data_IF_394275913503
#
_entry.id   IF_394275913503
#
_cell.length_a   1.000
_cell.length_b   1.000
_cell.length_c   1.000
_cell.angle_alpha   90.00
_cell.angle_beta   90.00
_cell.angle_gamma   90.00
#
_symmetry.space_group_name_H-M   'P 1'
#
loop_
_entity.id
_entity.type
_entity.pdbx_description
1 polymer ?
#
# COMPACT_ATOMS: atom_id res chain seq x y z
N UNK A 1 3.80 -13.62 -4.86
CA UNK A 1 2.67 -12.45 -3.90
C UNK A 1 1.01 -12.95 -4.93
N UNK A 2 0.54 -12.38 -4.54
CA UNK A 2 -1.32 -11.87 -4.80
C UNK A 2 -1.48 -12.02 -6.31
N UNK A 3 -0.90 -10.90 -6.59
CA UNK A 3 -0.75 -10.38 -8.13
C UNK A 3 -0.42 -11.85 -9.41
N UNK A 4 0.79 -12.49 -8.54
CA UNK A 4 1.48 -13.56 -9.43
C UNK A 4 0.71 -14.55 -9.69
N UNK A 5 -0.20 -15.40 -8.61
CA UNK A 5 -1.09 -16.33 -8.85
C UNK A 5 -2.53 -16.02 -9.29
N UNK A 6 -2.86 -14.64 -9.46
CA UNK A 6 -4.01 -14.47 -10.32
C UNK A 6 -3.59 -14.27 -11.90
N UNK A 7 -2.22 -13.79 -12.05
CA UNK A 7 -2.12 -13.35 -13.26
C UNK A 7 -1.65 -14.99 -14.29
N UNK A 8 -1.93 -16.36 -13.28
CA UNK A 8 -1.92 -17.71 -13.76
C UNK A 8 -2.91 -18.41 -13.26
N UNK A 9 -4.40 -17.52 -12.58
CA UNK A 9 -5.49 -17.97 -12.47
C UNK A 9 -5.77 -18.73 -11.32
N UNK A 10 -4.54 -19.01 -10.41
CA UNK A 10 -4.46 -19.78 -9.59
C UNK A 10 -5.32 -19.02 -8.32
N UNK A 11 -6.43 -19.42 -7.94
CA UNK A 11 -7.20 -18.34 -7.25
C UNK A 11 -7.25 -18.98 -5.85
N UNK A 12 -7.05 -19.78 -5.36
CA UNK A 12 -6.59 -20.36 -3.89
C UNK A 12 -5.23 -20.06 -3.68
N UNK A 13 -4.27 -19.95 -4.29
CA UNK A 13 -3.09 -19.89 -3.96
C UNK A 13 -3.14 -17.86 -3.91
N UNK A 14 -3.75 -17.36 -4.65
CA UNK A 14 -4.29 -16.09 -4.51
C UNK A 14 -4.38 -15.50 -3.16
N UNK A 15 -5.78 -16.06 -2.81
CA UNK A 15 -6.43 -15.81 -1.83
C UNK A 15 -5.90 -16.19 -0.69
N UNK A 16 -5.08 -17.49 -0.55
CA UNK A 16 -4.45 -17.39 0.47
C UNK A 16 -2.66 -16.61 0.50
N UNK A 17 -2.18 -15.98 -0.23
CA UNK A 17 -1.59 -15.18 -0.42
C UNK A 17 -1.93 -13.94 0.14
N UNK A 18 -3.48 -13.67 0.31
CA UNK A 18 -3.64 -12.11 0.43
C UNK A 18 -4.28 -12.23 1.99
N UNK A 19 -4.66 -13.32 2.43
CA UNK A 19 -4.72 -13.36 3.83
C UNK A 19 -3.60 -13.13 4.51
N UNK A 20 -2.47 -13.75 4.13
CA UNK A 20 -0.49 -13.71 4.68
C UNK A 20 -0.53 -12.21 4.80
N UNK A 21 -0.59 -11.54 3.31
CA UNK A 21 -0.83 -9.89 3.57
C UNK A 21 -1.05 -8.99 4.17
N UNK A 22 -2.92 -9.51 4.56
CA UNK A 22 -3.21 -8.85 5.42
C UNK A 22 -3.20 -8.99 6.63
N UNK A 23 -2.80 -10.16 7.10
CA UNK A 23 -2.33 -10.50 8.37
C UNK A 23 -0.96 -9.50 8.72
N UNK A 24 0.20 -9.71 7.74
CA UNK A 24 0.80 -9.30 8.09
C UNK A 24 0.91 -7.25 8.08
N UNK A 25 -0.18 -7.02 7.75
CA UNK A 25 0.33 -5.36 7.51
C UNK A 25 -0.78 -5.36 8.83
N UNK A 26 -1.88 -5.59 8.92
CA UNK A 26 -2.40 -5.55 10.46
C UNK A 26 -1.24 -5.64 11.52
N UNK A 27 -0.71 -6.52 11.70
CA UNK A 27 0.38 -6.85 12.67
C UNK A 27 1.35 -5.33 12.58
N UNK A 28 1.77 -5.11 11.18
CA UNK A 28 2.42 -3.83 10.82
C UNK A 28 2.07 -2.81 12.04
N UNK A 29 0.50 -2.47 11.48
CA UNK A 29 -0.16 -1.15 11.99
C UNK A 29 -0.42 -0.77 13.45
N UNK A 30 -0.09 -1.99 13.86
CA UNK A 30 -0.43 -2.66 15.44
C UNK A 30 1.21 -1.74 15.75
N UNK A 31 2.18 -2.24 15.58
CA UNK A 31 3.65 -1.97 16.01
C UNK A 31 3.93 -0.72 15.42
N UNK A 32 2.86 0.08 14.45
CA UNK A 32 3.16 1.40 13.98
C UNK A 32 2.52 2.97 14.68
N UNK A 33 1.51 2.12 15.24
CA UNK A 33 0.53 3.17 16.36
C UNK A 33 0.12 2.63 17.40
N UNK A 34 1.23 2.03 18.08
CA UNK A 34 0.36 1.44 19.57
C UNK A 34 -0.53 2.44 20.98
N UNK A 35 -0.21 3.63 20.39
CA UNK A 35 -1.11 4.53 21.20
C UNK A 35 -2.76 4.29 20.60
N UNK A 36 -2.82 4.08 19.58
CA UNK A 36 -4.12 3.28 18.97
C UNK A 36 -4.60 2.04 19.91
N UNK A 37 -5.84 1.91 20.37
CA UNK A 37 -6.46 0.40 20.42
C UNK A 37 -6.28 -0.78 19.49
N UNK A 38 -5.40 -1.63 19.46
CA UNK A 38 -5.29 -2.91 18.57
C UNK A 38 -5.84 -2.90 17.72
N UNK A 39 -7.20 -3.53 18.09
CA UNK A 39 -8.07 -3.79 17.57
C UNK A 39 -8.56 -2.63 16.31
N UNK A 40 -8.45 -1.42 16.52
CA UNK A 40 -8.80 -0.32 15.44
C UNK A 40 -7.61 -0.06 14.25
N UNK A 41 -5.76 -0.88 14.79
CA UNK A 41 -4.69 -0.81 14.12
C UNK A 41 -4.70 -1.41 13.43
N UNK A 42 -5.06 -2.64 13.71
CA UNK A 42 -5.57 -3.85 13.06
C UNK A 42 -6.56 -3.76 12.19
N UNK A 43 -7.73 -3.52 12.14
CA UNK A 43 -9.00 -3.69 10.98
C UNK A 43 -7.83 -2.20 10.02
N UNK A 44 -7.39 -0.94 10.65
CA UNK A 44 -6.59 -0.25 9.72
C UNK A 44 -6.02 -0.92 8.77
N UNK A 45 -5.03 -1.68 8.87
CA UNK A 45 -3.59 -2.69 8.11
C UNK A 45 -4.46 -3.48 7.58
N UNK A 46 -5.68 -3.85 7.52
CA UNK A 46 -6.69 -4.91 6.82
C UNK A 46 -7.44 -3.85 5.72
N UNK A 47 -7.93 -2.96 5.79
CA UNK A 47 -8.70 -1.56 5.12
C UNK A 47 -7.03 -1.28 4.09
N UNK A 48 -5.86 -0.81 4.34
CA UNK A 48 -4.76 -0.58 3.95
C UNK A 48 -4.20 -1.94 2.78
N UNK A 49 -4.55 -2.88 3.10
CA UNK A 49 -3.95 -4.08 2.40
C UNK A 49 -5.31 -4.13 1.43
N UNK A 50 -6.42 -3.62 1.87
CA UNK A 50 -7.87 -3.80 0.66
C UNK A 50 -7.76 -2.66 -0.46
N UNK A 51 -6.88 -1.55 0.21
CA UNK A 51 -6.72 -0.71 -0.75
C UNK A 51 -5.87 -0.98 -2.00
N UNK A 52 -4.38 -1.15 -1.73
CA UNK A 52 -3.39 -1.88 -2.21
C UNK A 52 -3.78 -3.24 -3.48
N UNK A 53 -4.60 -3.75 -3.03
CA UNK A 53 -5.12 -4.90 -3.60
C UNK A 53 -5.65 -4.46 -4.73
N UNK A 54 -6.83 -3.47 -4.37
CA UNK A 54 -7.50 -2.64 -5.26
C UNK A 54 -7.05 -2.01 -6.06
N UNK A 55 -5.98 -1.46 -5.96
CA UNK A 55 -5.05 -0.54 -6.99
C UNK A 55 -4.09 -1.18 -7.57
N UNK A 56 -4.01 -2.43 -6.86
CA UNK A 56 -2.99 -3.91 -8.00
C UNK A 56 -3.86 -4.70 -9.06
N UNK A 57 -5.63 -4.02 -8.83
CA UNK A 57 -6.43 -5.05 -9.77
C UNK A 57 -7.00 -3.85 -10.43
N UNK A 58 -6.83 -2.40 -10.64
CA UNK A 58 -7.02 -1.34 -11.01
C UNK A 58 -5.64 -1.01 -12.11
N UNK A 59 -4.31 -1.20 -12.05
CA UNK A 59 -3.13 -1.43 -12.20
C UNK A 59 -2.62 -2.03 -13.62
N UNK A 60 -3.01 -4.00 -13.18
CA UNK A 60 -2.84 -5.22 -13.98
C UNK A 60 -4.39 -4.94 -14.34
N UNK A 61 -5.19 -4.39 -14.65
CA UNK A 61 -6.97 -4.77 -15.20
C UNK A 61 -6.41 -5.79 -16.06
N UNK A 62 -5.92 -5.42 -17.48
CA UNK A 62 -5.93 -5.78 -18.76
C UNK A 62 -5.02 -7.43 -18.46
N UNK A 63 -3.84 -7.17 -17.34
CA UNK A 63 -3.34 -8.74 -17.67
C UNK A 63 -4.19 -9.44 -16.82
N UNK A 64 -5.39 -9.14 -16.33
CA UNK A 64 -6.17 -10.28 -15.57
C UNK A 64 -7.84 -11.01 -16.44
N UNK A 65 -7.27 -10.26 -17.63
CA UNK A 65 -8.88 -10.78 -18.51
C UNK A 65 -8.80 -11.71 -18.60
N UNK A 66 -8.05 -12.23 -19.13
CA UNK A 66 -7.79 -13.97 -19.33
C UNK A 66 -8.52 -14.94 -18.17
N UNK A 67 -8.39 -14.12 -16.90
CA UNK A 67 -8.54 -15.09 -15.65
C UNK A 67 -10.39 -14.86 -15.39
N UNK A 68 -10.58 -13.27 -15.96
CA UNK A 68 -12.14 -13.51 -16.07
C UNK A 68 -12.87 -14.51 -17.33
N UNK A 69 -12.22 -15.60 -18.02
CA UNK A 69 -13.11 -16.15 -18.83
C UNK A 69 -13.37 -17.50 -17.72
N UNK A 70 -12.46 -17.64 -16.89
CA UNK A 70 -12.60 -19.02 -15.54
C UNK A 70 -13.89 -18.27 -14.36
N UNK A 71 -14.70 -19.56 -13.66
CA UNK A 71 -15.03 -19.11 -12.55
C UNK A 71 -14.37 -18.84 -11.79
N UNK A 72 -14.43 -16.84 -11.55
CA UNK A 72 -13.79 -16.69 -10.44
C UNK A 72 -14.62 -16.40 -8.77
N UNK A 73 -13.91 -16.98 -7.89
CA UNK A 73 -14.60 -17.62 -6.86
C UNK A 73 -15.02 -16.30 -5.91
N UNK A 74 -15.62 -16.08 -5.08
CA UNK A 74 -15.85 -14.92 -4.33
C UNK A 74 -14.77 -14.91 -3.42
N UNK A 75 -14.25 -13.43 -3.56
CA UNK A 75 -12.94 -13.07 -2.34
C UNK A 75 -11.87 -12.99 -3.10
N UNK A 76 -11.94 -13.64 -4.49
CA UNK A 76 -10.19 -13.63 -5.81
C UNK A 76 -10.24 -12.12 -5.82
N UNK A 77 -10.99 -11.28 -6.14
CA UNK A 77 -10.69 -10.40 -6.36
C UNK A 77 -11.57 -9.18 -5.27
N UNK A 78 -10.88 -7.95 -4.94
CA UNK A 78 -11.50 -7.11 -4.01
C UNK A 78 -12.43 -6.27 -4.91
N UNK A 79 -12.34 -5.51 -6.46
CA UNK A 79 -13.71 -5.59 -6.97
C UNK A 79 -14.52 -6.62 -7.22
N UNK A 80 -16.00 -6.17 -7.65
CA UNK A 80 -16.62 -7.00 -7.89
C UNK A 80 -15.90 -6.97 -9.61
N UNK A 81 -16.07 -8.02 -10.23
CA UNK A 81 -15.69 -8.09 -11.44
C UNK A 81 -17.02 -8.00 -12.54
N UNK A 82 -16.63 -7.98 -13.47
CA UNK A 82 -16.88 -6.26 -14.13
C UNK A 82 -17.79 -5.40 -14.06
N UNK A 83 -17.65 -4.42 -13.53
CA UNK A 83 -18.15 -3.29 -13.88
C UNK A 83 -17.91 -2.68 -15.29
N UNK A 84 -18.42 -2.88 -16.43
CA UNK A 84 -18.50 -1.76 -17.51
C UNK A 84 -17.94 -0.56 -17.32
N UNK A 85 -16.93 -0.41 -16.58
CA UNK A 85 -15.64 0.87 -16.98
C UNK A 85 -15.25 0.44 -18.10
N UNK A 86 -16.04 1.97 -19.14
CA UNK A 86 -15.36 2.32 -20.42
C UNK A 86 -14.09 3.28 -20.58
N UNK A 87 -13.49 3.23 -18.75
CA UNK A 87 -12.06 3.68 -18.71
C UNK A 87 -11.08 3.14 -19.60
N UNK A 88 -10.80 3.63 -20.74
CA UNK A 88 -9.64 3.41 -21.64
C UNK A 88 -8.30 3.88 -20.65
N UNK A 89 -8.21 4.63 -19.48
CA UNK A 89 -7.07 4.58 -18.74
C UNK A 89 -6.94 4.08 -17.58
N UNK A 90 -5.86 4.27 -16.62
CA UNK A 90 -6.09 3.99 -14.96
C UNK A 90 -6.44 5.34 -14.78
N UNK A 91 -6.33 6.98 -15.40
CA UNK A 91 -7.05 8.11 -14.38
C UNK A 91 -8.28 8.08 -14.48
N UNK A 92 -9.41 7.30 -15.46
CA UNK A 92 -10.31 7.35 -15.11
C UNK A 92 -11.03 6.45 -14.54
N UNK A 93 -10.42 5.71 -14.18
CA UNK A 93 -10.85 4.15 -13.40
C UNK A 93 -12.29 4.82 -12.13
N UNK A 94 -13.19 4.77 -11.98
CA UNK A 94 -14.08 4.79 -11.36
C UNK A 94 -13.70 4.23 -9.41
N UNK A 95 -12.80 3.03 -9.77
CA UNK A 95 -12.38 2.57 -8.75
C UNK A 95 -11.44 3.65 -7.63
N UNK A 96 -10.55 4.41 -8.18
CA UNK A 96 -9.93 5.08 -7.55
C UNK A 96 -10.68 6.07 -6.70
N UNK A 97 -11.80 6.30 -6.77
CA UNK A 97 -12.72 6.58 -5.63
C UNK A 97 -12.52 5.83 -4.71
N UNK A 98 -13.24 4.76 -4.63
CA UNK A 98 -13.12 3.78 -3.75
C UNK A 98 -11.93 3.16 -2.60
N UNK A 99 -10.51 3.45 -3.37
CA UNK A 99 -9.20 3.37 -3.20
C UNK A 99 -9.03 4.47 -1.76
N UNK A 100 -9.74 5.68 -2.43
CA UNK A 100 -9.26 6.61 -1.74
C UNK A 100 -10.50 6.63 -0.31
N UNK A 101 -11.77 5.89 -0.53
CA UNK A 101 -12.39 5.74 0.42
C UNK A 101 -11.74 4.62 1.35
N UNK A 102 -10.92 3.88 1.19
CA UNK A 102 -10.67 2.85 2.09
C UNK A 102 -9.40 3.75 2.87
N UNK A 103 -8.72 4.60 1.99
CA UNK A 103 -7.55 5.41 2.61
C UNK A 103 -7.98 6.17 3.78
N UNK A 104 -9.44 6.44 3.17
CA UNK A 104 -10.14 7.91 4.25
C UNK A 104 -10.35 6.88 5.47
N UNK A 105 -11.05 5.67 5.48
CA UNK A 105 -11.36 4.89 7.25
C UNK A 105 -9.96 4.21 7.63
N UNK A 106 -8.54 4.54 6.79
CA UNK A 106 -7.62 4.12 7.53
C UNK A 106 -7.32 5.49 7.80
N UNK A 107 -7.30 6.86 7.45
CA UNK A 107 -7.19 8.03 8.33
C UNK A 107 -8.44 8.17 9.70
N UNK A 108 -9.23 7.73 9.72
CA UNK A 108 -10.28 7.98 10.98
C UNK A 108 -10.09 7.33 11.80
N UNK A 109 -9.50 5.54 11.53
CA UNK A 109 -9.00 4.40 12.43
C UNK A 109 -7.73 4.84 13.23
N UNK A 110 -6.69 5.80 12.62
CA UNK A 110 -5.10 6.12 13.36
C UNK A 110 -5.59 7.64 13.43
N UNK A 111 -6.26 8.25 13.50
CA UNK A 111 -6.44 9.54 13.31
C UNK A 111 -5.37 10.39 12.98
N UNK A 112 -4.56 9.78 11.50
CA UNK A 112 -3.99 10.40 10.55
C UNK A 112 -5.03 11.40 9.88
N UNK A 113 -4.21 12.72 9.36
CA UNK A 113 -4.65 14.01 8.86
C UNK A 113 -5.38 13.29 7.59
N UNK A 114 -6.43 13.61 6.81
CA UNK A 114 -7.23 12.70 5.73
C UNK A 114 -6.90 13.30 4.59
N UNK A 115 -5.53 14.40 4.55
CA UNK A 115 -5.26 14.56 3.20
C UNK A 115 -3.85 13.89 3.20
N UNK A 116 -3.90 12.53 4.01
CA UNK A 116 -3.00 11.53 3.52
C UNK A 116 -3.38 10.36 2.83
N UNK A 117 -4.64 10.24 2.32
CA UNK A 117 -6.33 9.64 2.34
C UNK A 117 -5.92 10.16 -0.24
N UNK A 118 -5.91 11.33 0.07
CA UNK A 118 -6.19 11.92 -1.02
C UNK A 118 -4.54 11.97 -1.59
N UNK A 119 -3.43 12.66 -0.90
CA UNK A 119 -1.89 12.01 -1.45
C UNK A 119 -1.61 10.63 -1.68
N UNK A 120 -1.72 9.74 -0.93
CA UNK A 120 -1.05 8.28 -1.10
C UNK A 120 -2.50 7.92 -1.86
N UNK A 121 -3.63 8.15 -1.96
CA UNK A 121 -4.00 7.90 -4.01
C UNK A 121 -3.31 8.18 -5.09
N UNK A 122 -3.46 9.66 -4.64
CA UNK A 122 -2.78 10.08 -5.75
C UNK A 122 -1.14 10.05 -6.33
N UNK A 123 -0.22 9.21 -5.22
CA UNK A 123 0.65 8.69 -5.48
C UNK A 123 0.76 7.50 -6.21
N UNK A 124 0.10 6.80 -6.31
CA UNK A 124 -0.20 5.58 -6.52
C UNK A 124 -0.86 5.45 -7.54
N UNK A 125 -1.54 6.29 -7.79
CA UNK A 125 -1.86 6.51 -9.41
C UNK A 125 -1.22 7.09 -10.45
N UNK A 126 0.03 8.04 -9.81
CA UNK A 126 1.15 8.92 -10.64
C UNK A 126 2.07 7.52 -10.63
N UNK A 127 2.89 6.55 -9.77
CA UNK A 127 3.50 5.73 -9.70
C UNK A 127 3.54 4.33 -10.49
N UNK A 128 2.23 3.96 -10.66
CA UNK A 128 1.53 3.05 -11.57
C UNK A 128 1.75 3.31 -13.20
N UNK A 129 1.80 4.85 -13.59
CA UNK A 129 1.76 5.37 -14.66
C UNK A 129 3.17 5.61 -15.51
N UNK A 130 3.96 5.48 -14.31
CA UNK A 130 5.51 6.08 -14.14
C UNK A 130 5.82 7.18 -14.19
N UNK A 131 4.49 8.44 -14.41
CA UNK A 131 4.44 10.09 -14.35
C UNK A 131 5.04 10.47 -13.10
N UNK A 132 5.65 11.74 -14.06
CA UNK A 132 7.39 12.22 -13.15
C UNK A 132 6.58 13.31 -12.27
N UNK A 133 6.81 12.86 -11.14
CA UNK A 133 6.08 14.22 -9.47
C UNK A 133 5.81 13.23 -8.58
N UNK A 134 5.62 11.69 -9.14
CA UNK A 134 4.94 10.81 -7.96
C UNK A 134 5.55 10.62 -6.74
N UNK A 135 6.89 10.99 -6.65
CA UNK A 135 8.05 11.14 -5.97
C UNK A 135 7.63 11.87 -4.68
N UNK A 136 7.39 13.24 -5.57
CA UNK A 136 7.05 14.60 -4.47
C UNK A 136 5.60 14.17 -3.57
N UNK A 137 4.38 13.53 -4.69
CA UNK A 137 3.17 13.52 -4.03
C UNK A 137 3.82 12.58 -2.57
N UNK A 138 4.42 11.20 -2.53
CA UNK A 138 4.89 9.80 -1.96
C UNK A 138 5.32 10.52 -0.70
N UNK A 139 6.29 11.58 -1.08
CA UNK A 139 7.02 12.15 0.32
C UNK A 139 5.82 13.37 0.72
N UNK A 140 5.60 13.89 0.70
CA UNK A 140 4.34 14.57 1.06
C UNK A 140 2.96 14.06 1.58
N UNK A 141 2.80 12.55 1.43
CA UNK A 141 1.94 11.81 1.72
C UNK A 141 2.77 11.29 3.32
N UNK A 142 3.54 10.49 2.89
CA UNK A 142 4.62 10.16 4.09
C UNK A 142 4.89 10.93 4.92
N UNK A 143 5.37 12.39 5.08
CA UNK A 143 5.16 13.18 5.56
C UNK A 143 4.26 13.29 6.54
N UNK A 144 2.56 13.16 6.46
CA UNK A 144 2.03 13.04 7.50
C UNK A 144 1.71 11.72 8.05
N UNK A 145 1.96 10.65 7.09
CA UNK A 145 1.72 9.48 8.35
C UNK A 145 3.06 9.24 9.57
N UNK A 146 4.03 9.85 9.04
CA UNK A 146 5.16 10.04 9.68
C UNK A 146 5.05 10.43 10.98
N UNK A 147 4.90 11.91 10.79
CA UNK A 147 3.70 12.85 11.93
C UNK A 147 3.29 12.05 13.14
N UNK A 148 2.15 11.04 12.45
CA UNK A 148 1.07 10.57 13.13
C UNK A 148 2.05 9.46 14.56
N UNK A 149 2.95 8.79 13.41
CA UNK A 149 3.71 7.91 13.82
C UNK A 149 4.79 7.96 15.18
N UNK A 150 5.66 9.72 14.47
CA UNK A 150 6.50 9.91 15.81
C UNK A 150 5.75 11.24 16.17
N UNK A 151 4.66 11.74 16.50
CA UNK A 151 4.59 13.08 17.31
C UNK A 151 5.73 13.78 17.86
N UNK A 152 6.40 13.47 18.20
CA UNK A 152 7.70 14.08 19.03
C UNK A 152 8.67 14.69 17.69
N UNK A 153 8.79 14.04 16.71
CA UNK A 153 10.05 14.21 15.79
C UNK A 153 9.98 15.17 15.47
N UNK A 154 11.15 16.06 14.92
CA UNK A 154 11.09 17.25 13.95
C UNK A 154 11.05 17.38 12.58
N UNK A 155 10.62 18.51 11.92
CA UNK A 155 10.21 18.54 10.52
C UNK A 155 11.23 17.93 9.81
N UNK A 156 12.50 17.93 10.40
CA UNK A 156 13.57 17.74 9.25
C UNK A 156 13.71 16.07 9.08
N UNK A 157 13.68 15.22 10.75
CA UNK A 157 13.76 14.01 10.96
C UNK A 157 12.45 13.48 10.09
N UNK A 158 11.35 13.84 10.24
CA UNK A 158 10.16 13.40 9.39
C UNK A 158 9.99 13.38 7.98
N UNK A 159 11.23 14.58 7.35
CA UNK A 159 11.42 14.65 6.02
C UNK A 159 12.43 13.61 5.44
N UNK A 160 13.19 13.12 6.40
CA UNK A 160 14.52 12.05 6.39
C UNK A 160 13.69 10.71 6.03
N UNK A 161 12.97 10.37 7.06
CA UNK A 161 11.78 8.75 7.01
C UNK A 161 11.15 9.42 5.78
N UNK A 162 10.42 9.88 5.32
CA UNK A 162 9.86 10.38 4.08
C UNK A 162 10.27 10.23 2.93
N UNK A 163 12.01 10.43 3.28
CA UNK A 163 12.70 10.49 1.63
C UNK A 163 12.76 8.99 2.03
N UNK A 164 13.57 8.29 3.16
CA UNK A 164 13.63 6.62 3.15
C UNK A 164 12.78 6.29 2.36
N UNK A 165 11.06 6.21 2.89
CA UNK A 165 10.20 5.74 1.81
C UNK A 165 10.24 5.60 0.58
N UNK A 166 10.73 6.84 0.03
CA UNK A 166 10.32 7.41 -1.49
C UNK A 166 11.67 6.08 -1.84
N UNK A 167 12.78 6.44 -1.59
CA UNK A 167 14.04 5.01 -1.54
C UNK A 167 13.54 3.76 -1.85
N UNK A 168 12.61 3.25 -0.84
CA UNK A 168 12.09 1.83 -0.53
C UNK A 168 11.25 1.80 -1.86
N UNK A 169 10.06 2.91 -2.54
CA UNK A 169 9.80 2.23 -3.33
C UNK A 169 10.38 2.34 -4.40
N UNK A 170 11.50 3.32 -5.04
CA UNK A 170 12.58 3.17 -5.99
C UNK A 170 13.35 2.08 -6.35
N UNK A 171 13.62 1.27 -5.19
CA UNK A 171 14.06 0.14 -5.07
C UNK A 171 13.33 -0.87 -4.90
N UNK A 172 11.62 -1.06 -4.72
CA UNK A 172 11.05 -1.91 -5.13
C UNK A 172 10.80 -1.70 -6.60
N UNK A 173 10.38 -0.55 -7.34
CA UNK A 173 10.27 -0.96 -8.70
C UNK A 173 11.79 -1.46 -9.57
N UNK A 174 13.34 -1.61 -9.10
CA UNK A 174 14.29 -2.58 -9.64
C UNK A 174 14.42 -3.80 -9.26
N UNK A 175 12.76 -4.37 -8.95
CA UNK A 175 13.09 -5.69 -8.35
C UNK A 175 12.49 -6.58 -9.72
N UNK A 176 13.36 -7.71 -10.18
CA UNK A 176 13.18 -8.40 -11.38
C UNK A 176 12.40 -9.53 -11.40
N UNK A 177 11.87 -9.72 -9.92
CA UNK A 177 10.91 -11.29 -9.84
C UNK A 177 11.23 -12.64 -9.73
N UNK A 178 12.84 -12.32 -10.22
CA UNK A 178 13.04 -13.93 -10.51
C UNK A 178 13.97 -14.68 -9.08
N UNK A 179 14.08 -13.71 -8.14
CA UNK A 179 14.81 -14.47 -6.96
C UNK A 179 14.18 -13.42 -5.92
N UNK A 180 13.26 -14.04 -4.87
CA UNK A 180 12.84 -13.22 -4.29
C UNK A 180 13.73 -12.69 -2.87
N UNK A 181 14.54 -13.99 -2.94
CA UNK A 181 15.54 -13.12 -1.71
C UNK A 181 16.17 -12.45 -1.87
N UNK A 182 16.92 -11.52 -3.18
CA UNK A 182 17.74 -10.71 -3.84
C UNK A 182 16.54 -9.56 -3.98
N UNK A 183 15.71 -9.80 -4.56
CA UNK A 183 14.14 -8.43 -4.29
C UNK A 183 14.33 -7.77 -2.57
N UNK A 184 13.97 -8.88 -2.11
CA UNK A 184 13.76 -8.73 -0.34
C UNK A 184 15.31 -8.07 0.01
N UNK A 185 16.22 -8.82 0.22
CA UNK A 185 17.54 -8.30 0.57
C UNK A 185 18.22 -6.81 0.12
N UNK A 186 17.38 -6.52 -1.18
CA UNK A 186 17.88 -4.86 -1.72
C UNK A 186 17.11 -4.09 -1.21
N UNK A 187 15.82 -4.30 -0.42
CA UNK A 187 15.14 -3.64 -0.06
C UNK A 187 14.75 -3.61 1.69
N UNK A 188 15.57 -4.58 2.38
CA UNK A 188 15.50 -5.02 4.04
C UNK A 188 16.17 -3.59 5.09
N UNK A 189 17.53 -3.46 4.58
CA UNK A 189 18.24 -1.97 4.98
C UNK A 189 17.82 -0.91 5.23
N UNK A 190 17.13 -0.59 4.15
CA UNK A 190 16.39 0.77 4.13
C UNK A 190 14.93 0.70 4.88
N UNK A 191 14.35 -0.78 4.74
CA UNK A 191 12.96 -0.63 5.90
C UNK A 191 13.64 -1.35 7.22
N UNK A 192 14.41 -1.84 7.38
CA UNK A 192 14.85 -1.95 8.75
C UNK A 192 15.29 -0.73 9.32
N UNK A 193 16.57 0.11 8.55
CA UNK A 193 16.66 1.49 9.15
C UNK A 193 15.44 2.53 8.99
N UNK A 194 14.80 2.42 8.08
CA UNK A 194 13.73 3.31 8.60
C UNK A 194 12.59 3.35 9.81
N UNK A 195 12.36 1.49 10.59
CA UNK A 195 11.41 1.13 11.43
C UNK A 195 12.67 1.64 12.48
N UNK A 196 13.79 1.16 12.48
CA UNK A 196 14.97 1.59 13.34
C UNK A 196 14.90 3.19 14.03
N UNK A 197 14.60 4.13 13.16
CA UNK A 197 14.69 5.09 13.51
C UNK A 197 12.96 5.57 13.57
N UNK A 198 12.38 5.10 13.35
CA UNK A 198 11.02 5.45 13.60
C UNK A 198 11.03 4.83 15.21
N UNK A 199 11.08 3.62 15.80
CA UNK A 199 10.94 3.30 16.61
C UNK A 199 12.26 3.84 18.05
N UNK A 200 13.19 4.49 17.67
CA UNK A 200 13.91 5.59 18.61
C UNK A 200 12.89 6.44 18.93
N UNK A 201 12.96 7.11 18.11
CA UNK A 201 12.11 8.63 18.20
C UNK A 201 10.79 8.52 19.09
N UNK A 202 10.40 7.07 19.12
CA UNK A 202 9.42 7.15 20.15
C UNK A 202 9.79 6.58 22.01
N UNK A 203 10.97 5.70 21.66
CA UNK A 203 11.36 5.83 22.85
C UNK A 203 11.94 7.04 23.48
N UNK A 204 12.13 8.06 22.59
CA UNK A 204 12.69 9.37 23.32
C UNK A 204 11.90 10.58 23.78
N UNK A 205 10.89 9.50 23.54
CA UNK A 205 9.20 10.54 23.94
C UNK A 205 8.70 10.85 25.34
#
# INVERSE_FOLDING_TARGET
MRETHLLSCDFDAAMTAAERAVHHMSEAFVAEFPDVPAERAEHAGELFMRALFLQDEIENRDAFDACFEHDVPPGAFVSSVPDDSESDTINDDPRWRDVRELLGTVCDELDINPEYATLHTRFWRLHGQEVDGWETVARRAHRIKVARMAPSADGKTIDNLAQYFVVGVTRHDEWVRESPERDVSSAIDIVAHYYQRLFDLRDES
#
